data_IF_492350982628
#
_entry.id   IF_492350982628
#
_cell.length_a   1.000
_cell.length_b   1.000
_cell.length_c   1.000
_cell.angle_alpha   90.00
_cell.angle_beta   90.00
_cell.angle_gamma   90.00
#
_symmetry.space_group_name_H-M   'P 1'
#
loop_
_entity.id
_entity.type
_entity.pdbx_description
1 polymer ?
#
# COMPACT_ATOMS: atom_id res chain seq x y z
N UNK A 1 4.39 1.14 14.83
CA UNK A 1 3.23 0.31 15.79
C UNK A 1 2.98 -1.13 15.17
N UNK A 2 3.53 -2.08 16.35
CA UNK A 2 2.87 -4.03 15.75
C UNK A 2 1.99 -3.95 15.05
N UNK A 3 1.68 -5.02 14.09
CA UNK A 3 -0.11 -5.18 13.47
C UNK A 3 -0.78 -5.01 14.45
N UNK A 4 -0.55 -5.43 16.01
CA UNK A 4 -1.99 -5.41 16.96
C UNK A 4 -2.85 -4.18 16.83
N UNK A 5 -1.40 -2.53 17.29
CA UNK A 5 -2.54 -1.51 17.19
C UNK A 5 -3.04 -0.60 16.69
N UNK A 6 -3.10 -2.00 15.27
CA UNK A 6 -3.54 -1.30 13.84
C UNK A 6 -5.11 -1.48 14.11
N UNK A 7 -6.12 -0.08 13.58
CA UNK A 7 -7.32 0.03 13.61
C UNK A 7 -8.00 -1.31 12.42
N UNK A 8 -9.37 -1.45 12.38
CA UNK A 8 -9.81 -2.19 11.35
C UNK A 8 -9.10 -1.18 9.97
N UNK A 9 -9.80 -0.55 9.98
CA UNK A 9 -9.38 0.35 8.58
C UNK A 9 -7.95 0.07 7.98
N UNK A 10 -6.70 0.30 8.90
CA UNK A 10 -5.63 0.11 8.45
C UNK A 10 -5.22 -1.28 8.18
N UNK A 11 -5.68 -2.67 8.51
CA UNK A 11 -5.62 -3.92 8.58
C UNK A 11 -6.15 -3.83 7.61
N UNK A 12 -7.85 -3.32 7.07
CA UNK A 12 -8.24 -3.76 5.89
C UNK A 12 -7.03 -3.25 4.42
N UNK A 13 -6.69 -2.01 5.01
CA UNK A 13 -5.76 -1.96 3.77
C UNK A 13 -4.57 -2.35 3.59
N UNK A 14 -4.08 -2.82 4.62
CA UNK A 14 -2.83 -4.05 4.57
C UNK A 14 -3.17 -5.35 3.93
N UNK A 15 -4.63 -5.88 4.39
CA UNK A 15 -4.60 -7.18 3.16
C UNK A 15 -5.29 -6.62 2.33
N UNK A 16 -5.61 -5.56 2.05
CA UNK A 16 -5.83 -5.25 0.25
C UNK A 16 -4.68 -5.47 -0.38
N UNK A 17 -3.57 -4.51 -0.43
CA UNK A 17 -2.07 -4.18 -0.81
C UNK A 17 -1.74 -5.87 -1.11
N UNK A 18 -1.85 -6.82 0.29
CA UNK A 18 -1.15 -8.51 0.00
C UNK A 18 -2.36 -9.18 -0.81
N UNK A 19 -3.53 -8.75 -1.17
CA UNK A 19 -4.36 -9.53 -1.81
C UNK A 19 -3.73 -9.05 -3.53
N UNK A 20 -2.81 -8.10 -3.75
CA UNK A 20 -2.99 -7.41 -4.91
C UNK A 20 -1.61 -7.90 -5.21
N UNK A 21 -0.67 -7.80 -4.31
CA UNK A 21 -0.04 -8.59 -4.04
C UNK A 21 0.38 -10.14 -4.61
N UNK A 22 -0.27 -11.43 -3.87
CA UNK A 22 -0.62 -12.42 -3.89
C UNK A 22 -1.44 -12.53 -5.58
N UNK A 23 -2.01 -11.36 -6.18
CA UNK A 23 -2.68 -11.68 -7.59
C UNK A 23 -1.80 -11.37 -8.57
N UNK A 24 -0.77 -10.40 -8.33
CA UNK A 24 -0.19 -10.13 -9.32
C UNK A 24 1.31 -10.82 -9.24
N UNK A 25 1.89 -11.17 -8.53
CA UNK A 25 3.05 -11.78 -7.85
C UNK A 25 3.31 -13.25 -7.09
N UNK A 26 1.55 -14.12 -6.89
CA UNK A 26 2.21 -14.83 -6.33
C UNK A 26 2.55 -15.38 -4.84
N UNK A 27 2.85 -13.43 -4.30
CA UNK A 27 3.44 -13.43 -2.85
C UNK A 27 2.84 -12.74 -1.93
N UNK A 28 2.78 -12.68 -0.93
CA UNK A 28 2.00 -12.07 0.47
C UNK A 28 2.49 -10.52 0.51
N UNK A 29 3.44 -10.50 1.27
CA UNK A 29 4.22 -8.97 1.29
C UNK A 29 5.94 -9.16 0.43
N UNK A 30 6.36 -8.35 -0.03
CA UNK A 30 7.28 -8.41 -0.62
C UNK A 30 7.65 -6.92 -0.48
N UNK A 31 9.03 -6.87 -0.44
CA UNK A 31 9.69 -5.43 -0.02
C UNK A 31 9.82 -4.84 -1.17
N UNK A 32 9.00 -3.75 -0.76
CA UNK A 32 9.03 -2.52 -2.43
C UNK A 32 7.37 -2.45 -3.13
N UNK A 33 6.55 -3.84 -2.58
CA UNK A 33 5.24 -3.44 -3.15
C UNK A 33 4.66 -2.13 -2.78
N UNK A 34 4.53 -1.67 -1.60
CA UNK A 34 4.33 -0.83 -1.22
C UNK A 34 4.74 0.74 -1.51
N UNK A 35 5.35 0.62 -2.35
CA UNK A 35 5.61 2.14 -3.23
C UNK A 35 5.16 1.59 -4.65
N UNK A 36 5.54 0.39 -5.21
CA UNK A 36 4.69 0.04 -6.54
C UNK A 36 3.69 0.52 -6.73
N UNK A 37 2.61 -0.19 -5.66
CA UNK A 37 1.04 0.07 -5.40
C UNK A 37 0.71 1.38 -4.99
N UNK A 38 1.43 2.26 -4.40
CA UNK A 38 1.29 3.82 -4.37
C UNK A 38 1.42 4.86 -5.75
N UNK A 39 2.99 3.97 -6.75
CA UNK A 39 2.87 4.70 -8.14
C UNK A 39 1.79 4.00 -8.39
N UNK A 40 1.11 2.58 -9.05
CA UNK A 40 0.06 2.58 -9.90
C UNK A 40 -1.26 3.06 -9.35
N UNK A 41 -1.25 3.35 -8.10
CA UNK A 41 -2.58 4.33 -7.76
C UNK A 41 -2.89 5.48 -8.40
N UNK A 42 -1.40 6.44 -8.13
CA UNK A 42 -1.11 7.68 -8.58
C UNK A 42 -1.52 7.85 -10.26
N UNK A 43 -0.59 6.78 -10.87
CA UNK A 43 -0.50 6.83 -12.23
C UNK A 43 -0.43 5.42 -12.93
N UNK A 44 -2.12 4.98 -12.73
CA UNK A 44 -2.21 3.57 -13.29
C UNK A 44 -2.11 3.61 -14.70
N UNK A 45 -1.46 4.56 -15.33
CA UNK A 45 -0.87 4.40 -16.75
C UNK A 45 0.61 4.22 -16.84
N UNK A 46 1.28 4.63 -16.20
CA UNK A 46 2.81 5.00 -15.90
C UNK A 46 2.90 4.06 -15.35
N UNK A 47 2.18 2.95 -14.92
CA UNK A 47 3.06 2.14 -13.93
C UNK A 47 3.80 1.17 -14.35
N UNK A 48 4.76 1.29 -13.81
CA UNK A 48 6.45 0.61 -13.83
C UNK A 48 6.20 -1.42 -13.32
N UNK A 49 6.61 -1.92 -14.14
CA UNK A 49 6.79 -3.54 -14.03
C UNK A 49 5.83 -3.83 -14.38
N UNK A 50 5.05 -5.00 -13.57
CA UNK A 50 3.83 -6.20 -13.46
C UNK A 50 3.14 -5.33 -12.80
N UNK A 51 2.98 -4.84 -12.23
CA UNK A 51 1.80 -4.06 -11.26
C UNK A 51 0.71 -3.13 -12.32
N UNK A 52 -0.25 -3.55 -12.34
CA UNK A 52 -0.97 -2.57 -13.08
C UNK A 52 -2.47 -2.46 -12.42
N UNK A 53 -2.72 -1.55 -11.56
CA UNK A 53 -4.11 -1.75 -11.36
C UNK A 53 -5.12 -0.87 -12.14
N UNK A 54 -5.95 -1.86 -11.82
CA UNK A 54 -7.52 -1.15 -12.41
C UNK A 54 -7.74 0.03 -11.89
N UNK A 55 -8.87 0.53 -12.44
CA UNK A 55 -9.26 2.46 -12.32
C UNK A 55 -9.91 1.79 -10.71
N UNK A 56 -10.92 0.75 -10.50
CA UNK A 56 -11.78 0.41 -9.18
C UNK A 56 -11.12 0.06 -8.12
N UNK A 57 -9.32 -0.91 -8.43
CA UNK A 57 -8.37 -1.31 -7.36
C UNK A 57 -8.09 0.19 -7.09
N UNK A 58 -7.39 0.87 -7.94
CA UNK A 58 -6.77 2.17 -7.67
C UNK A 58 -7.53 3.56 -6.53
N UNK A 59 -9.49 3.38 -7.01
CA UNK A 59 -9.72 4.17 -6.14
C UNK A 59 -10.24 3.67 -5.05
N UNK A 60 -10.18 2.40 -4.99
CA UNK A 60 -10.79 2.01 -3.25
C UNK A 60 -9.73 2.05 -2.11
N UNK A 61 -8.43 1.55 -3.14
CA UNK A 61 -6.94 2.07 -1.99
C UNK A 61 -6.75 3.54 -1.97
N UNK A 62 -7.15 4.34 -2.88
CA UNK A 62 -6.93 5.88 -2.32
C UNK A 62 -8.51 5.82 -1.32
N UNK A 63 -9.36 5.69 -1.05
CA UNK A 63 -10.47 5.72 -0.19
C UNK A 63 -10.25 5.02 1.07
N UNK A 64 -9.44 4.32 0.98
CA UNK A 64 -8.66 3.28 1.96
C UNK A 64 -8.08 4.34 2.98
N UNK A 65 -6.72 4.60 2.04
CA UNK A 65 -5.87 5.62 2.49
C UNK A 65 -5.87 6.74 3.09
N UNK A 66 -7.14 7.10 2.25
CA UNK A 66 -7.94 8.87 2.69
C UNK A 66 -8.53 8.15 4.28
N UNK A 67 -9.79 7.41 4.41
CA UNK A 67 -9.97 7.41 5.47
C UNK A 67 -9.10 7.16 6.78
N UNK A 68 -8.16 6.17 6.50
CA UNK A 68 -6.71 5.61 7.23
C UNK A 68 -5.86 7.51 7.52
N UNK A 69 -5.96 8.27 6.63
CA UNK A 69 -4.79 9.44 6.48
C UNK A 69 -3.77 8.91 6.42
N UNK A 70 -3.28 7.46 5.95
CA UNK A 70 -1.72 7.48 5.90
C UNK A 70 -1.76 5.70 5.03
N UNK A 71 -0.53 5.10 5.14
CA UNK A 71 -0.27 4.12 4.09
C UNK A 71 0.51 3.13 5.37
N UNK A 72 0.35 2.10 4.60
CA UNK A 72 1.08 0.50 4.96
C UNK A 72 2.33 0.44 4.22
N UNK A 73 3.42 1.01 4.80
CA UNK A 73 4.70 0.07 4.84
C UNK A 73 5.04 -0.88 5.43
N UNK A 74 6.15 -2.22 4.48
CA UNK A 74 6.60 -2.93 4.78
C UNK A 74 7.95 -3.06 5.56
N UNK A 75 8.41 -2.85 6.31
CA UNK A 75 9.85 -3.15 7.34
C UNK A 75 10.11 -4.29 7.55
N UNK A 76 11.54 -4.85 7.51
CA UNK A 76 12.06 -5.88 7.79
C UNK A 76 12.28 -6.37 9.21
N UNK A 77 12.02 -5.25 9.97
CA UNK A 77 11.77 -5.42 11.51
C UNK A 77 10.47 -5.43 11.56
N UNK A 78 9.21 -4.23 11.37
CA UNK A 78 8.16 -3.89 12.08
C UNK A 78 6.81 -4.61 11.41
N UNK A 79 7.24 -5.56 9.98
CA UNK A 79 6.36 -6.05 9.28
C UNK A 79 5.50 -5.04 8.52
N UNK A 80 4.32 -5.14 8.18
CA UNK A 80 3.21 -4.17 8.40
C UNK A 80 3.36 -3.27 9.20
N UNK A 81 3.85 -2.00 8.59
CA UNK A 81 3.66 -0.85 9.80
C UNK A 81 2.68 0.37 9.27
N UNK A 82 2.09 0.79 9.38
CA UNK A 82 1.10 2.15 9.45
C UNK A 82 1.95 3.22 9.68
N UNK A 83 1.96 4.08 8.35
CA UNK A 83 3.01 5.52 8.82
C UNK A 83 1.60 6.90 8.66
N UNK A 84 1.71 7.63 9.06
CA UNK A 84 0.91 8.85 8.23
C UNK A 84 0.89 9.49 6.77
N UNK A 85 -0.10 9.49 6.24
CA UNK A 85 0.05 10.04 4.50
C UNK A 85 1.25 11.15 4.55
N UNK A 86 1.49 12.14 5.61
CA UNK A 86 2.51 13.26 5.35
C UNK A 86 3.79 12.79 5.28
N UNK A 87 3.99 11.53 6.61
CA UNK A 87 5.55 10.88 6.23
C UNK A 87 5.76 10.19 5.42
N UNK A 88 4.43 9.45 4.60
CA UNK A 88 4.61 8.81 3.68
C UNK A 88 5.03 9.12 1.83
N UNK A 89 4.28 10.60 1.84
CA UNK A 89 5.03 11.69 1.16
C UNK A 89 6.80 12.01 1.32
N UNK A 90 6.68 12.32 2.16
CA UNK A 90 8.40 12.83 2.76
C UNK A 90 9.41 11.17 1.86
N UNK A 91 8.78 10.24 1.92
CA UNK A 91 9.91 9.13 1.68
C UNK A 91 9.59 8.69 0.18
N UNK A 92 8.36 9.71 -0.68
CA UNK A 92 8.09 9.83 -2.34
C UNK A 92 9.04 10.88 -2.85
N UNK A 93 9.64 11.55 -2.41
CA UNK A 93 10.12 12.68 -2.49
C UNK A 93 11.99 12.83 -2.81
N UNK A 94 12.26 11.36 -2.94
CA UNK A 94 14.12 11.22 -3.30
C UNK A 94 14.04 10.93 -4.95
#
# INVERSE_FOLDING_TARGET
MALQDLTQEQRDLADFISEISERRYRAAWMQGIENEVWEAMHAPELGRGALRLTVEEAQKLYAMSARCRGWIVFDEVHEESFIPIEEWRGRQTV
#
